data_IF_316940421306
#
_entry.id   IF_316940421306
#
_cell.length_a   1.000
_cell.length_b   1.000
_cell.length_c   1.000
_cell.angle_alpha   90.00
_cell.angle_beta   90.00
_cell.angle_gamma   90.00
#
_symmetry.space_group_name_H-M   'P 1'
#
loop_
_entity.id
_entity.type
_entity.pdbx_description
1 polymer ?
#
# COMPACT_ATOMS: atom_id res chain seq x y z
N UNK A 1 -7.72 -10.35 9.46
CA UNK A 1 -8.76 -9.07 9.27
C UNK A 1 -7.85 -8.27 8.70
N UNK A 2 -7.29 -7.19 9.14
CA UNK A 2 -6.41 -6.23 9.47
C UNK A 2 -5.54 -6.16 7.49
N UNK A 3 -5.33 -7.66 6.68
CA UNK A 3 -4.85 -7.06 5.20
C UNK A 3 -5.89 -6.65 4.27
N UNK A 4 -7.22 -7.12 4.66
CA UNK A 4 -8.70 -7.11 3.79
C UNK A 4 -9.00 -5.69 4.20
N UNK A 5 -8.83 -5.31 5.66
CA UNK A 5 -9.24 -4.09 6.00
C UNK A 5 -7.92 -2.88 4.68
N UNK A 6 -7.17 -3.23 4.99
CA UNK A 6 -6.20 -2.24 4.04
C UNK A 6 -6.25 -2.37 2.82
N UNK A 7 -6.89 -3.56 2.31
CA UNK A 7 -7.48 -3.36 0.83
C UNK A 7 -8.48 -2.54 0.94
N UNK A 8 -9.53 -2.75 1.49
CA UNK A 8 -10.79 -1.57 1.18
C UNK A 8 -10.25 -0.23 1.36
N UNK A 9 -9.52 -0.11 2.51
CA UNK A 9 -8.90 1.24 2.76
C UNK A 9 -8.62 2.13 1.54
N UNK A 10 -7.33 1.06 1.08
CA UNK A 10 -6.70 1.37 -0.56
C UNK A 10 -8.07 1.59 -1.83
N UNK A 11 -9.06 1.08 -1.66
CA UNK A 11 -9.83 1.19 -2.92
C UNK A 11 -10.72 2.10 -2.74
N UNK A 12 -10.74 2.63 -1.44
CA UNK A 12 -11.74 3.83 -0.87
C UNK A 12 -11.27 4.75 -1.05
N UNK A 13 -9.49 4.97 -0.74
CA UNK A 13 -8.69 5.81 -1.49
C UNK A 13 -8.28 6.42 -2.88
N UNK A 14 -8.76 4.99 -3.59
CA UNK A 14 -8.84 5.59 -4.78
C UNK A 14 -9.86 5.90 -5.58
N UNK A 15 -11.06 5.35 -5.00
CA UNK A 15 -12.30 6.16 -5.40
C UNK A 15 -12.20 7.70 -5.20
N UNK A 16 -11.91 8.09 -4.23
CA UNK A 16 -12.06 9.24 -3.13
C UNK A 16 -10.68 10.32 -4.24
N UNK A 17 -9.52 9.84 -4.18
CA UNK A 17 -8.68 10.44 -4.58
C UNK A 17 -7.85 10.46 -6.12
N UNK A 18 -8.22 8.99 -6.39
CA UNK A 18 -8.15 8.94 -8.16
C UNK A 18 -6.66 9.19 -8.33
N UNK A 19 -5.47 8.95 -7.10
CA UNK A 19 -4.26 9.20 -6.93
C UNK A 19 -3.46 8.25 -8.40
N UNK A 20 -2.99 8.19 -9.16
CA UNK A 20 -1.95 7.38 -9.88
C UNK A 20 -1.21 6.16 -8.72
N UNK A 21 -0.16 6.57 -8.18
CA UNK A 21 0.60 6.38 -7.15
C UNK A 21 0.06 5.36 -6.57
N UNK A 22 -1.90 5.80 -5.74
CA UNK A 22 -2.24 4.55 -4.82
C UNK A 22 -2.90 3.55 -5.94
N UNK A 23 -3.05 3.64 -6.84
CA UNK A 23 -3.90 2.81 -8.06
C UNK A 23 -2.57 1.63 -8.86
N UNK A 24 -1.56 2.82 -8.82
CA UNK A 24 0.08 1.15 -8.81
C UNK A 24 0.53 0.89 -7.60
N UNK A 25 0.16 1.15 -6.33
CA UNK A 25 0.21 0.27 -5.04
C UNK A 25 -0.90 -0.79 -4.91
N UNK A 26 -1.98 -0.34 -5.37
CA UNK A 26 -2.92 -1.37 -5.34
C UNK A 26 -2.50 -2.22 -6.29
N UNK A 27 -2.16 -2.09 -7.63
CA UNK A 27 -2.23 -3.04 -8.85
C UNK A 27 -1.02 -3.96 -8.04
N UNK A 28 0.31 -3.68 -7.62
CA UNK A 28 0.94 -4.33 -6.40
C UNK A 28 0.59 -4.82 -5.59
N UNK A 29 -0.08 -5.14 -4.82
CA UNK A 29 -0.72 -5.55 -3.91
C UNK A 29 -1.29 -7.22 -4.69
N UNK A 30 -2.43 -6.90 -6.13
CA UNK A 30 -2.53 -7.77 -6.59
C UNK A 30 -1.78 -8.58 -6.88
N UNK A 31 -0.37 -8.24 -7.54
CA UNK A 31 0.57 -8.71 -8.37
C UNK A 31 1.18 -9.51 -6.92
N UNK A 32 1.73 -9.13 -5.85
CA UNK A 32 1.88 -10.13 -4.85
C UNK A 32 0.91 -11.09 -4.63
N UNK A 33 -0.23 -10.73 -4.00
CA UNK A 33 -1.13 -11.94 -3.88
C UNK A 33 -1.37 -13.50 -5.17
N UNK A 34 -0.93 -12.45 -6.28
CA UNK A 34 -0.89 -13.97 -7.42
C UNK A 34 0.72 -14.43 -7.52
N UNK A 35 1.73 -13.61 -6.76
CA UNK A 35 3.27 -14.67 -6.63
C UNK A 35 2.87 -15.29 -5.59
N UNK A 36 1.85 -14.85 -4.36
CA UNK A 36 1.61 -15.65 -3.34
C UNK A 36 1.04 -17.15 -4.01
N UNK A 37 0.31 -17.06 -4.82
CA UNK A 37 -0.85 -18.28 -5.24
C UNK A 37 0.44 -19.33 -6.20
N UNK A 38 1.16 -18.57 -7.01
CA UNK A 38 2.05 -19.42 -7.59
C UNK A 38 3.16 -19.96 -6.77
N UNK A 39 3.89 -19.30 -5.98
CA UNK A 39 4.77 -19.81 -5.10
C UNK A 39 3.97 -20.94 -4.22
N UNK A 40 2.73 -20.75 -3.74
CA UNK A 40 2.37 -22.24 -2.83
C UNK A 40 1.98 -23.17 -4.11
N UNK A 41 1.82 -22.80 -5.34
CA UNK A 41 1.35 -24.00 -5.61
C UNK A 41 2.87 -25.22 -6.57
N UNK A 42 3.90 -24.01 -6.32
CA UNK A 42 5.03 -24.85 -6.36
C UNK A 42 5.81 -25.56 -5.52
N UNK A 43 5.48 -24.77 -4.07
CA UNK A 43 6.24 -25.42 -2.79
C UNK A 43 5.54 -26.18 -2.17
N UNK A 44 4.06 -26.38 -2.57
CA UNK A 44 2.93 -27.09 -2.23
C UNK A 44 3.65 -27.45 -0.12
N UNK A 45 4.32 -26.64 0.20
CA UNK A 45 4.68 -26.87 1.68
C UNK A 45 3.38 -27.45 2.90
N UNK A 46 2.99 -28.37 3.35
CA UNK A 46 1.56 -28.43 4.14
C UNK A 46 1.64 -27.22 5.27
N UNK A 47 0.60 -27.26 6.12
CA UNK A 47 0.30 -26.86 7.55
C UNK A 47 0.70 -27.21 8.69
N UNK A 48 1.08 -26.40 9.86
CA UNK A 48 1.45 -27.23 10.46
C UNK A 48 0.31 -27.84 11.54
N UNK A 49 -1.00 -27.59 11.56
CA UNK A 49 -1.77 -28.23 12.26
C UNK A 49 -3.11 -28.47 11.64
N UNK A 50 -3.17 -29.50 10.05
CA UNK A 50 -4.16 -29.51 9.08
C UNK A 50 -5.64 -29.84 9.88
N UNK A 51 -5.05 -30.44 11.37
CA UNK A 51 -6.56 -31.16 11.86
C UNK A 51 -7.58 -29.73 12.50
N UNK A 52 -7.14 -28.55 13.13
CA UNK A 52 -7.17 -27.67 13.41
C UNK A 52 -8.36 -26.78 12.41
N UNK A 53 -7.95 -26.71 10.97
CA UNK A 53 -8.41 -26.07 10.15
C UNK A 53 -8.75 -27.12 8.83
N UNK A 54 -9.92 -27.57 9.30
CA UNK A 54 -10.20 -28.25 8.26
C UNK A 54 -10.67 -28.03 6.89
N UNK A 55 -10.71 -26.82 7.18
CA UNK A 55 -11.67 -26.00 5.25
C UNK A 55 -10.74 -25.33 4.95
N UNK A 56 -9.12 -25.73 5.44
CA UNK A 56 -8.42 -24.72 4.39
C UNK A 56 -7.43 -26.34 3.72
N UNK A 57 -7.60 -26.09 2.55
CA UNK A 57 -7.17 -26.53 1.15
C UNK A 57 -5.39 -26.27 0.94
N UNK A 58 -5.29 -25.12 1.19
CA UNK A 58 -4.27 -24.59 0.55
C UNK A 58 -2.46 -24.63 1.17
N UNK A 59 -1.40 -24.35 0.75
CA UNK A 59 -0.58 -25.02 0.76
C UNK A 59 -0.08 -23.66 2.32
N UNK A 60 0.50 -24.01 3.12
CA UNK A 60 1.34 -23.29 3.97
C UNK A 60 2.24 -22.31 3.98
N UNK A 61 3.05 -22.10 2.89
CA UNK A 61 4.60 -21.58 2.93
C UNK A 61 4.20 -20.85 1.06
N UNK A 62 4.08 -19.26 0.69
CA UNK A 62 4.61 -19.01 1.95
C UNK A 62 3.46 -18.54 2.82
N UNK A 63 3.46 -17.86 3.95
CA UNK A 63 2.20 -17.10 4.41
C UNK A 63 1.69 -15.97 3.62
N UNK A 64 0.37 -16.08 3.01
CA UNK A 64 -0.25 -14.90 2.81
C UNK A 64 -0.48 -13.76 3.17
N UNK A 65 -0.74 -13.61 4.44
CA UNK A 65 -0.90 -12.55 5.48
C UNK A 65 0.66 -11.88 5.98
N UNK A 66 1.61 -12.80 5.89
CA UNK A 66 2.91 -12.03 6.12
C UNK A 66 3.87 -11.46 4.97
N UNK A 67 3.31 -12.52 3.59
CA UNK A 67 3.59 -11.54 2.54
C UNK A 67 2.87 -10.18 2.14
N UNK A 68 1.67 -10.34 2.44
CA UNK A 68 1.42 -8.89 2.17
C UNK A 68 1.47 -8.45 3.15
N UNK A 69 1.84 -8.14 4.53
CA UNK A 69 2.13 -7.11 5.73
C UNK A 69 3.51 -7.16 5.00
N UNK A 70 4.85 -7.87 4.79
CA UNK A 70 5.91 -7.28 4.43
C UNK A 70 5.77 -6.81 3.15
N UNK A 71 4.95 -6.54 2.32
CA UNK A 71 5.56 -5.86 1.01
C UNK A 71 4.76 -4.44 1.26
N UNK A 72 3.48 -4.20 2.31
CA UNK A 72 2.90 -3.35 2.54
C UNK A 72 3.97 -2.13 3.55
N UNK A 73 4.49 -3.19 4.35
CA UNK A 73 5.56 -2.19 5.14
C UNK A 73 6.94 -2.04 4.95
N UNK A 74 7.05 -2.57 3.63
CA UNK A 74 8.35 -1.92 2.98
C UNK A 74 8.39 -0.94 1.99
N UNK A 75 7.38 -1.20 0.90
CA UNK A 75 6.52 -0.36 0.33
C UNK A 75 6.03 1.09 0.72
N UNK A 76 5.26 1.44 2.40
CA UNK A 76 5.27 2.52 2.75
C UNK A 76 6.46 2.89 3.56
N UNK A 77 7.70 2.17 3.68
CA UNK A 77 8.88 2.73 4.16
C UNK A 77 9.24 2.92 3.11
N UNK A 78 9.60 2.72 2.11
CA UNK A 78 10.34 3.47 1.05
C UNK A 78 9.58 5.02 0.48
N UNK A 79 7.82 4.70 0.84
CA UNK A 79 7.60 5.72 0.23
C UNK A 79 7.50 6.75 1.11
N UNK A 80 7.47 6.81 2.35
CA UNK A 80 7.62 7.80 3.38
C UNK A 80 9.36 8.33 3.87
N UNK A 81 10.05 8.14 2.97
CA UNK A 81 11.38 8.05 3.14
C UNK A 81 12.02 8.25 1.63
N UNK A 82 11.41 8.29 0.87
CA UNK A 82 11.98 8.96 -0.77
C UNK A 82 10.74 9.96 -1.04
N UNK A 83 9.00 9.70 -0.51
CA UNK A 83 8.33 10.74 -1.22
C UNK A 83 7.90 11.82 -0.11
N UNK A 84 7.65 11.19 0.85
CA UNK A 84 7.28 12.16 2.03
C UNK A 84 8.37 13.25 2.74
N UNK A 85 10.08 12.86 2.59
CA UNK A 85 10.71 13.41 3.14
C UNK A 85 11.64 14.51 2.74
N UNK A 86 11.37 15.16 3.80
CA UNK A 86 12.23 16.96 3.96
C UNK A 86 11.41 17.84 3.65
N UNK A 87 10.55 17.92 3.13
CA UNK A 87 9.62 19.39 2.45
C UNK A 87 8.04 19.39 3.08
N UNK A 88 7.86 18.22 3.27
CA UNK A 88 6.10 18.58 3.97
C UNK A 88 5.97 17.99 5.49
N UNK A 89 6.38 17.02 5.82
CA UNK A 89 5.98 16.87 7.36
C UNK A 89 7.00 16.47 8.07
N UNK A 90 7.50 16.07 9.30
CA UNK A 90 8.55 16.11 10.11
C UNK A 90 9.12 14.85 10.12
N UNK A 91 10.21 14.87 10.75
CA UNK A 91 10.94 13.28 10.12
C UNK A 91 10.20 12.49 11.53
N UNK A 92 10.08 13.37 12.81
CA UNK A 92 9.60 12.57 13.83
C UNK A 92 8.19 11.95 13.64
N UNK A 93 7.32 12.55 12.84
CA UNK A 93 5.54 11.98 12.08
C UNK A 93 5.80 10.87 11.36
N UNK A 94 7.23 11.41 10.61
CA UNK A 94 7.37 10.10 9.57
C UNK A 94 7.51 9.03 9.93
N UNK A 95 8.81 9.30 11.24
CA UNK A 95 9.10 8.15 11.85
C UNK A 95 7.59 7.35 12.44
N UNK A 96 7.25 8.18 13.38
CA UNK A 96 6.32 7.31 13.72
C UNK A 96 4.99 6.73 13.09
N UNK A 97 4.59 7.14 11.86
CA UNK A 97 4.00 6.23 11.25
C UNK A 97 4.48 5.08 10.89
N UNK A 98 5.91 5.08 10.38
CA UNK A 98 6.61 4.25 9.71
C UNK A 98 6.65 2.70 10.84
N UNK A 99 6.84 3.45 12.59
CA UNK A 99 6.89 2.21 13.48
C UNK A 99 4.96 2.04 13.90
N UNK A 100 4.37 2.37 13.24
CA UNK A 100 2.90 2.11 14.12
C UNK A 100 2.82 1.21 12.65
N UNK A 101 2.94 1.27 11.46
CA UNK A 101 3.36 0.22 10.22
C UNK A 101 4.01 -1.26 10.67
N UNK A 102 4.96 -0.47 11.40
CA UNK A 102 5.58 -2.00 11.60
C UNK A 102 5.31 -2.70 12.74
N UNK A 103 4.65 -2.11 13.61
CA UNK A 103 3.80 -2.91 14.82
C UNK A 103 2.77 -3.42 14.59
N UNK A 104 1.81 -3.17 13.50
CA UNK A 104 0.90 -3.10 13.02
C UNK A 104 1.25 -5.34 11.89
N UNK A 105 2.29 -4.69 11.35
CA UNK A 105 3.18 -6.07 10.82
C UNK A 105 3.13 -7.09 11.94
N UNK A 106 3.88 -6.84 12.94
CA UNK A 106 4.43 -7.94 13.50
C UNK A 106 3.05 -8.44 14.03
N UNK A 107 2.16 -7.51 14.83
CA UNK A 107 1.08 -8.22 15.63
C UNK A 107 0.06 -8.94 14.18
N UNK A 108 0.18 -8.85 13.08
CA UNK A 108 -0.35 -9.62 12.12
C UNK A 108 0.24 -10.77 12.06
N UNK A 109 1.66 -10.90 11.87
CA UNK A 109 2.51 -11.93 11.41
C UNK A 109 2.58 -12.71 12.65
N UNK A 110 2.71 -12.29 14.06
CA UNK A 110 2.38 -13.09 15.31
C UNK A 110 1.11 -13.84 15.55
N UNK A 111 -0.02 -13.36 15.42
CA UNK A 111 -1.44 -13.82 15.36
C UNK A 111 -1.60 -14.89 14.40
N UNK A 112 -0.41 -15.32 12.81
CA UNK A 112 -0.66 -16.47 12.30
C UNK A 112 0.22 -17.70 13.27
N UNK A 113 1.00 -17.50 14.07
CA UNK A 113 1.65 -18.66 14.61
C UNK A 113 1.36 -18.97 15.50
N UNK A 114 0.63 -18.26 16.37
CA UNK A 114 -0.42 -17.61 18.01
C UNK A 114 -1.68 -18.61 17.40
N UNK A 115 -2.30 -18.29 16.31
CA UNK A 115 -3.83 -18.79 16.15
C UNK A 115 -2.71 -20.54 15.09
N UNK A 116 -1.78 -21.03 14.92
CA UNK A 116 -1.40 -22.48 15.01
C UNK A 116 -2.18 -22.48 13.03
N UNK A 117 -1.74 -21.39 12.23
CA UNK A 117 -2.18 -20.93 11.00
C UNK A 117 -0.97 -21.40 10.05
N UNK A 118 0.46 -20.70 10.61
CA UNK A 118 1.50 -21.09 9.79
C UNK A 118 2.34 -21.47 11.18
N UNK A 119 3.60 -21.72 10.69
CA UNK A 119 4.99 -21.97 11.75
C UNK A 119 5.59 -20.65 11.46
N UNK A 120 6.66 -20.33 12.27
CA UNK A 120 7.39 -18.54 11.73
C UNK A 120 8.60 -19.14 11.32
N UNK A 121 8.56 -19.87 10.61
CA UNK A 121 9.56 -19.97 9.35
C UNK A 121 8.86 -19.81 7.81
N UNK A 122 7.67 -20.05 8.22
CA UNK A 122 6.75 -19.76 7.57
C UNK A 122 5.67 -18.65 6.95
N UNK A 123 5.76 -17.79 7.96
CA UNK A 123 5.79 -16.23 8.26
C UNK A 123 6.78 -15.57 7.81
N UNK A 124 8.39 -15.61 8.14
CA UNK A 124 9.27 -15.42 7.79
C UNK A 124 9.39 -15.27 6.31
N UNK A 125 9.17 -16.19 5.83
CA UNK A 125 9.56 -16.20 4.37
C UNK A 125 8.54 -15.54 3.65
N UNK A 126 7.68 -15.39 4.18
CA UNK A 126 6.47 -14.44 4.12
C UNK A 126 7.04 -13.23 3.57
N UNK A 127 7.38 -12.59 4.85
CA UNK A 127 8.15 -11.23 5.39
C UNK A 127 8.90 -11.17 4.05
N UNK A 128 9.88 -11.53 4.05
CA UNK A 128 11.21 -11.64 3.15
C UNK A 128 10.38 -11.60 1.62
N UNK A 129 9.57 -12.49 1.00
CA UNK A 129 9.14 -12.45 -0.26
C UNK A 129 8.46 -11.38 -0.51
N UNK A 130 7.57 -10.92 0.64
CA UNK A 130 6.72 -9.67 0.23
C UNK A 130 7.66 -8.52 0.42
N UNK A 131 8.28 -8.47 1.21
CA UNK A 131 9.39 -6.82 1.45
C UNK A 131 10.76 -6.94 0.16
N UNK A 132 10.80 -8.01 -0.59
CA UNK A 132 11.09 -7.82 -1.74
C UNK A 132 10.54 -7.24 -2.86
N UNK A 133 9.38 -8.25 -3.19
CA UNK A 133 8.32 -7.80 -3.59
C UNK A 133 7.69 -5.94 -3.78
N UNK A 134 7.61 -5.69 -2.47
CA UNK A 134 7.33 -4.45 -1.98
C UNK A 134 8.60 -3.28 -2.32
N UNK A 135 9.41 -3.55 -1.92
CA UNK A 135 10.97 -2.76 -2.61
C UNK A 135 11.32 -2.47 -4.04
N UNK A 136 10.74 -4.00 -4.79
CA UNK A 136 11.21 -3.94 -6.62
C UNK A 136 10.14 -3.16 -6.79
N UNK A 137 8.63 -3.45 -6.54
CA UNK A 137 7.74 -2.48 -7.03
C UNK A 137 8.05 -1.10 -6.87
N UNK A 138 8.39 -1.23 -5.89
CA UNK A 138 8.21 0.92 -5.19
C UNK A 138 9.39 1.16 -5.86
N UNK A 139 10.38 0.78 -6.37
CA UNK A 139 11.00 0.97 -7.65
C UNK A 139 10.66 1.65 -9.04
N UNK A 140 10.32 0.64 -9.37
CA UNK A 140 9.49 0.22 -10.56
C UNK A 140 8.71 1.55 -11.19
N UNK A 141 7.41 2.06 -9.71
CA UNK A 141 6.55 2.89 -9.75
C UNK A 141 7.19 4.05 -9.74
N UNK A 142 8.44 4.08 -8.67
CA UNK A 142 8.96 5.70 -8.65
C UNK A 142 10.11 6.20 -9.58
N UNK A 143 10.38 5.03 -10.45
CA UNK A 143 11.53 5.55 -11.34
C UNK A 143 11.58 5.34 -12.75
N UNK A 144 10.17 4.20 -13.10
CA UNK A 144 9.70 3.45 -14.38
C UNK A 144 8.49 4.44 -14.45
N UNK A 145 7.48 4.43 -13.54
CA UNK A 145 6.04 4.67 -14.00
C UNK A 145 6.11 6.19 -13.72
N UNK A 146 6.44 6.97 -12.53
CA UNK A 146 6.04 8.23 -11.99
C UNK A 146 6.40 8.61 -13.44
N UNK A 147 7.24 8.97 -14.42
CA UNK A 147 7.22 10.28 -15.21
C UNK A 147 6.52 9.75 -16.46
N UNK A 148 5.74 8.67 -16.66
CA UNK A 148 4.73 8.24 -17.60
C UNK A 148 3.24 8.88 -17.03
N UNK A 149 3.62 9.52 -15.31
CA UNK A 149 2.05 9.49 -15.12
C UNK A 149 1.56 10.37 -15.89
N UNK A 150 1.84 11.78 -16.11
CA UNK A 150 1.42 13.01 -17.11
C UNK A 150 0.65 12.40 -18.55
N UNK A 151 0.91 11.14 -19.28
CA UNK A 151 0.54 10.56 -20.32
C UNK A 151 -0.58 9.56 -19.85
N UNK A 152 -0.91 9.46 -18.56
CA UNK A 152 -1.77 8.64 -18.01
C UNK A 152 -3.06 9.61 -17.83
N UNK A 153 -3.05 10.57 -17.05
CA UNK A 153 -3.96 11.28 -16.96
C UNK A 153 -4.35 12.21 -18.61
N UNK A 154 -3.50 12.57 -19.03
CA UNK A 154 -3.76 13.47 -20.18
C UNK A 154 -4.47 12.57 -21.03
N UNK A 155 -4.45 11.31 -21.09
CA UNK A 155 -5.19 10.15 -22.41
C UNK A 155 -6.80 10.34 -21.72
N UNK A 156 -7.90 9.88 -22.69
CA UNK A 156 -9.00 10.11 -22.81
C UNK A 156 -9.55 8.85 -21.51
N UNK A 157 -9.14 8.20 -21.04
CA UNK A 157 -9.34 7.24 -19.68
C UNK A 157 -9.30 8.10 -18.93
N UNK A 158 -7.71 8.72 -18.97
CA UNK A 158 -7.10 9.68 -17.76
C UNK A 158 -8.14 10.98 -17.40
N UNK A 159 -9.27 11.41 -18.45
CA UNK A 159 -9.82 12.32 -18.20
C UNK A 159 -11.14 12.49 -17.63
N UNK A 160 -11.48 10.56 -18.43
CA UNK A 160 -13.00 10.35 -18.11
C UNK A 160 -13.10 9.97 -16.59
N UNK A 161 -12.01 9.08 -16.20
CA UNK A 161 -11.86 8.79 -14.79
C UNK A 161 -11.17 10.04 -13.46
N UNK A 162 -11.32 10.93 -14.40
CA UNK A 162 -10.74 12.07 -13.97
C UNK A 162 -9.74 11.66 -13.00
N UNK A 163 -8.46 10.83 -13.68
CA UNK A 163 -7.00 10.50 -12.94
C UNK A 163 -6.43 11.96 -12.35
N UNK A 164 -5.63 11.84 -10.97
CA UNK A 164 -4.57 12.65 -10.65
C UNK A 164 -3.51 12.06 -10.52
N UNK A 165 -2.09 12.73 -11.07
CA UNK A 165 -0.86 13.43 -10.58
C UNK A 165 -0.40 14.24 -9.47
N UNK A 166 -0.19 13.46 -8.21
CA UNK A 166 0.06 14.29 -7.05
C UNK A 166 1.45 14.16 -6.75
N UNK A 167 2.11 13.74 -8.30
CA UNK A 167 3.78 13.36 -7.71
C UNK A 167 4.35 14.53 -7.34
N UNK A 168 4.38 15.30 -8.29
CA UNK A 168 4.90 17.03 -8.10
C UNK A 168 4.47 17.62 -6.95
N UNK A 169 3.68 17.86 -6.24
CA UNK A 169 3.27 18.43 -4.97
C UNK A 169 3.90 18.10 -3.57
N UNK A 170 4.10 18.97 -3.37
CA UNK A 170 5.49 18.23 -1.93
C UNK A 170 4.08 18.45 -1.00
N UNK A 171 3.58 19.43 0.03
CA UNK A 171 2.41 18.90 0.72
C UNK A 171 0.75 18.97 0.46
N UNK A 172 0.48 18.10 -0.49
CA UNK A 172 -1.37 17.49 -1.01
C UNK A 172 -2.21 18.82 -0.22
N UNK A 173 -2.23 18.46 1.24
CA UNK A 173 -2.83 18.86 3.03
C UNK A 173 -3.22 20.23 2.90
N UNK A 174 -1.81 20.71 2.71
CA UNK A 174 -1.52 22.62 2.27
C UNK A 174 -2.26 22.68 0.84
N UNK A 175 -1.87 22.59 0.17
CA UNK A 175 -2.08 22.58 -1.27
C UNK A 175 -3.93 22.42 -1.42
N UNK A 176 -4.38 21.99 -0.86
CA UNK A 176 -6.00 21.65 -1.15
C UNK A 176 -6.32 22.76 -0.12
N UNK A 177 -6.04 22.70 1.29
CA UNK A 177 -6.60 23.57 2.43
C UNK A 177 -6.27 25.28 1.65
N UNK A 178 -5.24 25.69 1.35
CA UNK A 178 -5.17 26.82 0.33
C UNK A 178 -5.80 27.52 -0.82
N UNK A 179 -6.22 26.62 -1.40
CA UNK A 179 -6.91 26.66 -2.71
C UNK A 179 -8.33 26.56 -1.94
N UNK A 180 -8.89 25.99 -1.17
CA UNK A 180 -10.23 26.08 -0.88
C UNK A 180 -10.45 27.29 -0.03
N UNK A 181 -9.41 28.30 0.53
CA UNK A 181 -9.70 29.30 1.72
C UNK A 181 -9.24 30.40 0.25
N UNK A 182 -8.61 30.11 -0.77
CA UNK A 182 -8.57 31.35 -1.32
C UNK A 182 -9.84 31.52 -2.21
N UNK A 183 -10.65 30.19 -2.75
CA UNK A 183 -11.85 30.55 -3.34
C UNK A 183 -12.66 30.66 -2.61
N UNK A 184 -13.05 30.46 -1.35
CA UNK A 184 -13.92 30.87 -0.27
C UNK A 184 -13.46 32.99 0.43
N UNK A 185 -12.14 33.15 0.41
CA UNK A 185 -12.58 34.52 -0.16
C UNK A 185 -12.71 35.07 -0.59
N UNK A 186 -12.34 35.07 -2.25
CA UNK A 186 -12.98 35.64 -3.36
C UNK A 186 -14.37 35.68 -3.65
N UNK A 187 -15.08 34.54 -3.31
CA UNK A 187 -15.97 34.51 -3.67
C UNK A 187 -17.29 35.22 -2.29
N UNK A 188 -16.19 35.51 -1.30
CA UNK A 188 -17.15 36.37 -0.14
C UNK A 188 -16.70 37.53 -1.08
N UNK A 189 -16.03 38.39 -1.13
CA UNK A 189 -15.47 39.74 -1.84
C UNK A 189 -16.48 40.24 -2.88
N UNK A 190 -16.86 39.19 -3.75
CA UNK A 190 -17.66 39.65 -5.07
C UNK A 190 -19.45 39.27 -4.36
N UNK A 191 -19.49 39.33 -3.29
CA UNK A 191 -21.26 39.64 -2.69
C UNK A 191 -21.57 40.67 -2.52
N UNK A 192 -22.35 41.31 -3.72
CA UNK A 192 -22.90 42.91 -3.22
C UNK A 192 -24.16 42.37 -1.96
N UNK A 193 -23.54 43.69 -1.30
CA UNK A 193 -24.01 43.95 0.41
C UNK A 193 -25.95 43.77 0.17
#
# INVERSE_FOLDING_TARGET
MVPIFIVFSIITLIMSRRDLHTIFYFCGCLINELSNYFLKYIIKQPRPFPTIHLGIKSSGMPSNHAQFMGFFCVYIGFFLFIRLNQRSFSRQFTTFVYLVCASVTAVVCYSRVYLLYHTSTQVLVGIIIGGIFGMIWFLIVQYAITPIFPRFTDSWIGQLLMLQDFTHINNLMHFEYTIVQNYIHRTKSERPT
#
